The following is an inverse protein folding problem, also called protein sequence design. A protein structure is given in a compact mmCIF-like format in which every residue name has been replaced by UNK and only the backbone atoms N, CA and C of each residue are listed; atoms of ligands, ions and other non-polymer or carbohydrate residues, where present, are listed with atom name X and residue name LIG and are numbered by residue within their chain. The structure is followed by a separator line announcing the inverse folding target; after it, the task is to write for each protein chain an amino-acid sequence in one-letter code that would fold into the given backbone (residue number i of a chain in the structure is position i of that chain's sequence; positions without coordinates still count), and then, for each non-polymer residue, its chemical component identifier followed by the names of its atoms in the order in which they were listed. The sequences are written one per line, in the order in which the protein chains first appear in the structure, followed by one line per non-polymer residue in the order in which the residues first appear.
data_IF_125486666555
#
_entry.id   IF_125486666555
#
_cell.length_a   1.000
_cell.length_b   1.000
_cell.length_c   1.000
_cell.angle_alpha   90.00
_cell.angle_beta   90.00
_cell.angle_gamma   90.00
#
_symmetry.space_group_name_H-M   'P 1'
#
loop_
_entity.id
_entity.type
_entity.pdbx_description
1 polymer ?
#
# COMPACT_ATOMS: atom_id res chain seq x y z
N UNK A 1 102.06 -35.95 23.85
CA UNK A 1 100.79 -37.18 23.80
C UNK A 1 99.40 -35.99 23.45
N UNK A 2 99.45 -35.86 22.17
CA UNK A 2 97.66 -35.14 22.43
C UNK A 2 97.61 -34.95 20.11
N UNK A 3 98.91 -35.39 19.73
CA UNK A 3 98.42 -35.26 18.39
C UNK A 3 97.84 -36.55 17.40
N UNK A 4 97.47 -38.12 18.13
CA UNK A 4 97.91 -39.25 17.64
C UNK A 4 96.37 -39.46 17.54
N UNK A 5 95.04 -38.82 18.39
CA UNK A 5 94.30 -39.34 18.73
C UNK A 5 93.08 -38.79 18.01
N UNK A 6 93.53 -37.79 17.33
CA UNK A 6 92.73 -37.08 16.21
C UNK A 6 92.61 -37.50 14.95
N UNK A 7 93.55 -38.19 14.60
CA UNK A 7 94.00 -38.76 13.24
C UNK A 7 92.79 -40.45 12.81
N UNK A 8 92.79 -40.98 14.20
CA UNK A 8 91.82 -42.14 14.12
C UNK A 8 90.33 -42.19 14.25
N UNK A 9 89.90 -40.88 14.61
CA UNK A 9 88.40 -40.07 14.79
C UNK A 9 88.42 -39.90 13.41
N UNK A 10 89.04 -39.19 12.91
CA UNK A 10 88.70 -38.95 11.05
C UNK A 10 88.77 -39.52 10.49
N UNK A 11 89.05 -40.75 10.44
CA UNK A 11 89.29 -42.13 9.46
C UNK A 11 88.05 -42.84 9.51
N UNK A 12 87.07 -43.23 10.96
CA UNK A 12 85.72 -43.82 11.45
C UNK A 12 84.70 -43.04 11.31
N UNK A 13 84.69 -41.43 10.85
CA UNK A 13 83.82 -40.68 10.32
C UNK A 13 83.70 -41.10 8.70
N UNK A 14 85.13 -40.91 8.33
CA UNK A 14 85.09 -40.87 6.75
C UNK A 14 85.04 -42.03 6.17
N UNK A 15 85.35 -43.33 6.68
CA UNK A 15 84.52 -44.85 6.70
C UNK A 15 82.68 -44.86 7.14
N UNK A 16 82.24 -43.88 7.71
CA UNK A 16 80.64 -44.40 7.67
C UNK A 16 80.09 -43.45 6.71
N UNK A 17 80.93 -42.37 6.41
CA UNK A 17 80.08 -41.27 5.50
C UNK A 17 80.02 -42.14 4.10
N UNK A 18 81.52 -42.62 3.48
CA UNK A 18 81.38 -43.90 2.13
C UNK A 18 80.53 -44.58 2.28
N UNK A 19 79.99 -45.42 3.56
CA UNK A 19 79.21 -46.51 3.29
C UNK A 19 77.80 -45.87 3.59
N UNK A 20 77.42 -44.88 4.07
CA UNK A 20 75.87 -44.39 3.93
C UNK A 20 75.86 -44.06 2.72
N UNK A 21 76.91 -42.89 1.76
CA UNK A 21 76.59 -42.93 0.49
C UNK A 21 76.71 -44.05 -0.31
N UNK A 22 77.22 -45.44 -0.11
CA UNK A 22 77.15 -46.72 -0.94
C UNK A 22 75.28 -46.85 -1.19
N UNK A 23 75.38 -46.79 0.51
CA UNK A 23 73.91 -47.26 0.95
C UNK A 23 72.41 -46.77 0.24
N UNK A 24 72.88 -45.28 -0.12
CA UNK A 24 71.78 -44.38 -1.02
C UNK A 24 71.90 -44.91 -2.46
N UNK A 25 73.33 -45.11 -2.87
CA UNK A 25 73.24 -45.17 -4.09
C UNK A 25 72.71 -46.71 -4.87
N UNK A 26 72.40 -47.51 -4.04
CA UNK A 26 71.64 -48.52 -3.94
C UNK A 26 70.59 -48.72 -4.36
N UNK A 27 69.50 -48.13 -3.42
CA UNK A 27 68.26 -47.65 -3.44
C UNK A 27 68.05 -47.48 -4.81
N UNK A 28 67.33 -48.34 -5.34
CA UNK A 28 66.52 -48.16 -7.16
C UNK A 28 66.18 -47.04 -6.56
N UNK A 29 65.84 -46.27 -7.92
CA UNK A 29 65.06 -45.10 -8.79
C UNK A 29 63.58 -45.63 -8.19
N UNK A 30 62.87 -44.68 -7.27
CA UNK A 30 61.61 -44.27 -7.07
C UNK A 30 60.93 -44.48 -8.81
N UNK A 31 60.55 -45.32 -8.55
CA UNK A 31 59.12 -46.17 -9.91
C UNK A 31 58.52 -44.76 -10.08
N UNK A 32 58.68 -44.00 -10.88
CA UNK A 32 57.49 -42.76 -11.17
C UNK A 32 56.31 -43.60 -11.50
N UNK A 33 55.29 -43.59 -10.04
CA UNK A 33 53.86 -43.96 -9.72
C UNK A 33 53.07 -42.70 -10.84
N UNK A 34 53.24 -43.00 -12.25
CA UNK A 34 51.89 -42.61 -12.90
C UNK A 34 50.70 -42.22 -11.93
N UNK A 35 50.57 -41.02 -11.13
CA UNK A 35 49.60 -41.10 -10.95
C UNK A 35 48.54 -40.91 -11.66
N UNK A 36 47.76 -42.11 -11.92
CA UNK A 36 46.43 -42.50 -12.53
C UNK A 36 45.89 -41.13 -12.43
N UNK A 37 45.18 -40.29 -13.44
CA UNK A 37 44.54 -38.94 -13.10
C UNK A 37 42.89 -40.17 -13.04
N UNK A 38 42.57 -40.26 -12.14
CA UNK A 38 41.55 -40.81 -11.04
C UNK A 38 40.60 -39.92 -12.02
N UNK A 39 39.98 -40.44 -13.13
CA UNK A 39 39.00 -40.39 -13.97
C UNK A 39 37.65 -40.23 -13.36
N UNK A 40 37.56 -38.84 -12.97
CA UNK A 40 36.19 -38.62 -12.12
C UNK A 40 35.00 -38.86 -12.71
N UNK A 41 34.12 -39.98 -11.87
CA UNK A 41 32.84 -40.33 -13.46
C UNK A 41 32.19 -39.64 -13.34
N UNK A 42 31.85 -38.75 -15.07
CA UNK A 42 30.93 -37.87 -15.22
C UNK A 42 29.61 -37.73 -14.43
N UNK A 43 29.56 -36.62 -13.89
CA UNK A 43 28.67 -36.50 -13.24
C UNK A 43 26.99 -36.72 -14.05
N UNK A 44 26.13 -37.50 -13.62
CA UNK A 44 25.22 -37.41 -14.27
C UNK A 44 23.72 -36.96 -13.83
N UNK A 45 23.20 -36.16 -14.83
CA UNK A 45 21.89 -35.40 -14.25
C UNK A 45 20.67 -36.06 -15.31
N UNK A 46 19.65 -35.95 -14.54
CA UNK A 46 18.81 -36.26 -15.35
C UNK A 46 17.90 -35.17 -16.58
N UNK A 47 17.02 -35.40 -17.49
CA UNK A 47 16.95 -34.57 -18.27
C UNK A 47 15.74 -33.32 -17.23
N UNK A 48 15.15 -33.60 -15.99
CA UNK A 48 14.28 -32.77 -15.40
C UNK A 48 15.61 -31.84 -14.91
N UNK A 49 16.43 -31.68 -14.14
CA UNK A 49 17.58 -30.92 -13.64
C UNK A 49 18.07 -30.20 -14.60
N UNK A 50 17.72 -30.07 -15.86
CA UNK A 50 18.02 -29.38 -16.92
C UNK A 50 16.86 -28.48 -17.32
N UNK A 51 16.78 -27.04 -17.16
CA UNK A 51 16.24 -26.05 -17.77
C UNK A 51 16.82 -25.31 -18.69
N UNK A 52 16.13 -24.51 -19.57
CA UNK A 52 16.15 -23.46 -20.96
C UNK A 52 15.78 -22.48 -20.48
N UNK A 53 16.35 -21.50 -20.98
CA UNK A 53 15.59 -19.91 -21.13
C UNK A 53 14.78 -19.89 -21.80
N UNK A 54 13.22 -19.60 -21.32
CA UNK A 54 12.05 -19.48 -21.19
C UNK A 54 11.62 -18.18 -21.82
N UNK A 55 10.86 -17.78 -22.87
CA UNK A 55 9.87 -16.49 -22.63
C UNK A 55 8.96 -16.67 -22.20
N UNK A 56 8.94 -15.64 -20.81
CA UNK A 56 6.99 -15.32 -20.19
C UNK A 56 7.31 -14.14 -19.72
N UNK A 57 6.14 -13.63 -19.44
CA UNK A 57 5.48 -12.66 -18.90
C UNK A 57 6.21 -12.41 -17.57
N UNK A 58 6.86 -11.46 -17.02
CA UNK A 58 7.09 -11.60 -15.62
C UNK A 58 5.94 -10.67 -14.90
N UNK A 59 5.49 -11.05 -14.06
CA UNK A 59 4.53 -9.72 -12.89
C UNK A 59 5.72 -9.73 -12.02
N UNK A 60 5.86 -8.40 -11.00
CA UNK A 60 6.17 -8.52 -10.36
C UNK A 60 4.83 -7.69 -9.24
N UNK A 61 5.16 -8.38 -7.86
CA UNK A 61 4.62 -7.78 -6.93
C UNK A 61 5.39 -6.67 -5.77
N UNK A 62 4.83 -5.39 -6.38
CA UNK A 62 5.16 -4.42 -4.92
C UNK A 62 4.22 -4.41 -4.05
N UNK A 63 5.09 -4.55 -2.78
CA UNK A 63 4.42 -4.72 -1.27
C UNK A 63 4.14 -3.45 -0.63
N UNK A 64 3.36 -2.67 -1.02
CA UNK A 64 3.38 -1.67 -0.36
C UNK A 64 2.37 -1.21 1.01
N UNK A 65 2.59 -0.29 2.26
CA UNK A 65 2.02 -0.01 3.13
C UNK A 65 0.93 0.85 2.73
N UNK A 66 -0.46 0.64 3.22
CA UNK A 66 -1.22 1.49 3.35
C UNK A 66 -2.62 1.46 4.60
N UNK A 67 -3.18 2.09 4.41
CA UNK A 67 -4.96 2.11 5.43
C UNK A 67 -6.12 2.22 4.91
N UNK A 68 -7.26 1.52 5.02
CA UNK A 68 -8.48 1.45 4.49
C UNK A 68 -9.20 2.60 5.17
N UNK A 69 -9.41 3.94 4.30
CA UNK A 69 -10.30 5.00 4.88
C UNK A 69 -11.66 4.61 3.65
N UNK A 70 -12.52 5.31 4.59
CA UNK A 70 -14.15 5.90 3.72
C UNK A 70 -14.00 6.74 2.88
N UNK A 71 -14.36 6.38 1.56
CA UNK A 71 -14.40 7.13 0.53
C UNK A 71 -14.84 8.59 1.26
N UNK A 72 -15.90 8.73 1.97
CA UNK A 72 -17.23 9.77 2.34
C UNK A 72 -16.85 9.74 3.94
N UNK A 73 -16.66 10.65 4.46
CA UNK A 73 -16.34 10.95 5.61
C UNK A 73 -16.87 12.55 6.01
N UNK A 74 -17.40 12.99 7.51
CA UNK A 74 -17.93 14.25 7.34
C UNK A 74 -17.56 14.71 9.17
N UNK A 75 -16.87 15.82 9.52
CA UNK A 75 -16.79 15.90 11.11
C UNK A 75 -17.36 17.11 11.15
N UNK A 76 -18.76 16.83 11.62
CA UNK A 76 -19.94 17.84 11.76
C UNK A 76 -19.70 19.06 12.88
N UNK A 77 -19.32 20.05 12.67
CA UNK A 77 -18.96 21.09 13.49
C UNK A 77 -20.06 22.37 13.76
N UNK A 78 -19.75 22.93 14.62
CA UNK A 78 -20.81 23.90 15.11
C UNK A 78 -20.70 25.16 14.42
N UNK A 79 -22.10 25.97 14.00
CA UNK A 79 -21.75 26.77 13.28
C UNK A 79 -22.77 28.20 14.20
N UNK A 80 -22.48 27.57 15.74
CA UNK A 80 -22.80 28.98 16.41
C UNK A 80 -22.29 28.79 17.69
N UNK A 81 -21.70 29.77 18.67
CA UNK A 81 -21.29 29.23 20.15
C UNK A 81 -22.28 29.39 21.20
N UNK A 82 -23.03 28.13 21.70
CA UNK A 82 -23.92 27.65 22.51
C UNK A 82 -23.97 27.03 23.27
N UNK A 83 -24.82 26.72 24.27
CA UNK A 83 -24.49 25.45 25.27
C UNK A 83 -25.44 24.02 24.40
N UNK A 84 -24.87 23.11 24.36
CA UNK A 84 -25.57 21.78 24.04
C UNK A 84 -26.75 21.11 24.97
N UNK A 85 -27.38 21.30 24.24
CA UNK A 85 -28.87 20.51 25.18
C UNK A 85 -28.90 19.33 25.38
N UNK A 86 -29.10 18.49 23.95
CA UNK A 86 -29.02 17.03 23.74
C UNK A 86 -28.27 16.32 22.88
N UNK A 87 -27.99 15.51 23.04
CA UNK A 87 -26.89 14.56 21.85
C UNK A 87 -27.78 13.17 21.53
N UNK A 88 -28.36 13.13 20.34
CA UNK A 88 -29.03 12.08 20.17
C UNK A 88 -28.64 11.01 19.37
N UNK A 89 -27.53 10.84 19.19
CA UNK A 89 -26.41 9.99 18.79
C UNK A 89 -25.54 9.36 19.49
N UNK A 90 -25.29 8.14 19.41
CA UNK A 90 -23.93 7.22 20.01
C UNK A 90 -22.88 7.21 19.07
N UNK A 91 -21.99 6.63 19.87
CA UNK A 91 -21.03 6.21 19.08
C UNK A 91 -20.99 4.92 18.28
N UNK A 92 -20.64 4.44 16.90
CA UNK A 92 -21.35 3.53 16.22
C UNK A 92 -22.41 3.08 15.76
N UNK A 93 -23.78 4.11 16.40
CA UNK A 93 -24.98 3.82 15.63
C UNK A 93 -24.58 4.81 14.11
N UNK A 94 -25.81 3.99 13.45
CA UNK A 94 -26.00 4.04 12.00
C UNK A 94 -27.11 5.29 11.76
N UNK A 95 -26.61 6.35 11.35
CA UNK A 95 -27.19 7.74 11.02
C UNK A 95 -27.89 7.63 9.60
N UNK A 96 -29.15 8.67 9.37
CA UNK A 96 -29.57 8.85 8.12
C UNK A 96 -29.17 10.42 7.14
N UNK A 97 -28.67 10.86 6.22
CA UNK A 97 -28.86 12.50 6.03
C UNK A 97 -30.21 13.37 6.67
N UNK A 98 -29.56 14.28 7.17
CA UNK A 98 -30.65 15.12 7.62
C UNK A 98 -31.60 14.83 9.19
N UNK A 99 -30.84 13.74 9.81
CA UNK A 99 -30.97 12.83 10.89
C UNK A 99 -30.61 13.93 12.03
N UNK A 100 -31.24 14.23 12.98
CA UNK A 100 -30.38 15.20 14.21
C UNK A 100 -29.57 14.45 14.71
N UNK A 101 -28.38 15.42 15.21
CA UNK A 101 -27.35 14.95 15.98
C UNK A 101 -27.18 15.25 17.53
N UNK A 102 -27.34 16.60 17.14
CA UNK A 102 -27.55 17.67 18.45
C UNK A 102 -28.18 19.30 18.75
N UNK A 103 -28.77 19.26 19.54
CA UNK A 103 -29.55 20.04 19.70
C UNK A 103 -28.81 21.30 20.76
N UNK A 104 -28.77 22.62 20.08
CA UNK A 104 -28.60 23.49 21.34
C UNK A 104 -29.47 24.26 21.92
N UNK A 105 -29.10 24.84 23.02
CA UNK A 105 -30.17 25.79 24.00
C UNK A 105 -30.39 26.76 23.27
N UNK A 106 -32.02 26.77 22.73
CA UNK A 106 -32.68 27.76 22.23
C UNK A 106 -33.22 29.06 22.57
N UNK A 107 -33.15 29.52 24.00
CA UNK A 107 -34.15 30.23 24.52
C UNK A 107 -33.77 31.77 24.59
N UNK A 108 -32.69 32.01 24.31
CA UNK A 108 -31.96 33.15 23.80
C UNK A 108 -32.12 33.61 22.10
N UNK A 109 -32.20 32.77 21.50
CA UNK A 109 -32.75 32.84 20.74
C UNK A 109 -34.13 33.15 20.01
N UNK A 110 -34.77 32.09 20.80
CA UNK A 110 -36.35 32.56 20.66
C UNK A 110 -36.70 33.86 21.32
N UNK A 111 -35.68 34.33 22.05
CA UNK A 111 -36.53 35.67 22.85
C UNK A 111 -36.04 36.75 21.66
N UNK A 112 -34.88 36.31 21.11
CA UNK A 112 -34.21 37.37 19.95
C UNK A 112 -35.30 37.29 18.68
N UNK A 113 -35.38 36.08 18.18
CA UNK A 113 -36.59 35.71 17.14
C UNK A 113 -37.85 36.97 17.12
N UNK A 114 -38.58 36.52 18.49
CA UNK A 114 -39.90 37.55 19.17
C UNK A 114 -39.83 38.74 18.82
N UNK A 115 -38.39 39.25 19.63
CA UNK A 115 -38.07 40.48 19.35
C UNK A 115 -37.64 41.26 18.07
N UNK A 116 -37.15 40.53 16.85
CA UNK A 116 -37.24 40.94 15.55
C UNK A 116 -38.54 40.80 15.16
N UNK A 117 -39.07 39.84 15.48
CA UNK A 117 -40.61 39.40 14.69
C UNK A 117 -41.66 40.93 15.11
N UNK A 118 -41.47 41.74 16.30
CA UNK A 118 -42.14 42.67 16.98
C UNK A 118 -41.41 43.66 16.37
N UNK A 119 -40.06 43.94 15.90
CA UNK A 119 -39.67 45.08 15.14
C UNK A 119 -40.20 45.71 13.78
N UNK A 120 -40.33 43.73 12.92
CA UNK A 120 -40.67 44.18 11.37
C UNK A 120 -42.52 44.60 11.65
N UNK A 121 -43.08 43.96 12.36
CA UNK A 121 -44.65 44.24 12.39
C UNK A 121 -45.01 45.84 13.11
N UNK A 122 -43.61 46.58 14.06
CA UNK A 122 -43.85 48.40 13.75
C UNK A 122 -43.30 49.11 12.60
N UNK A 123 -42.23 48.17 11.74
CA UNK A 123 -41.90 48.83 10.45
C UNK A 123 -42.85 48.88 9.43
N UNK A 124 -43.69 47.94 9.52
CA UNK A 124 -44.86 47.61 8.94
C UNK A 124 -46.02 48.13 8.62
N UNK A 125 -46.40 48.10 10.29
CA UNK A 125 -47.06 49.49 10.60
C UNK A 125 -46.98 51.00 10.19
N UNK A 126 -45.52 51.61 10.34
CA UNK A 126 -44.83 52.61 10.07
C UNK A 126 -45.37 52.97 7.69
N UNK A 127 -44.93 51.72 7.58
CA UNK A 127 -44.97 52.21 6.19
C UNK A 127 -46.30 52.16 5.65
N UNK A 128 -47.26 51.38 5.74
CA UNK A 128 -48.54 51.43 5.65
C UNK A 128 -49.18 52.98 6.13
N UNK A 129 -48.78 53.49 7.23
CA UNK A 129 -49.28 54.82 7.56
C UNK A 129 -48.30 55.85 6.08
N UNK A 130 -47.36 55.66 6.06
CA UNK A 130 -46.56 56.71 5.25
C UNK A 130 -47.20 56.33 3.70
N UNK A 131 -47.74 55.09 3.53
CA UNK A 131 -48.13 54.52 2.01
C UNK A 131 -49.62 55.27 2.09
N UNK A 132 -50.63 55.50 2.92
CA UNK A 132 -51.62 56.29 3.29
C UNK A 132 -51.43 57.69 2.95
N UNK A 133 -50.34 58.19 3.64
CA UNK A 133 -50.43 59.50 3.46
C UNK A 133 -49.33 59.93 1.87
N UNK A 134 -49.21 59.25 1.19
CA UNK A 134 -48.55 59.42 0.14
C UNK A 134 -49.46 59.60 -0.96
N UNK A 135 -50.72 58.63 -0.58
CA UNK A 135 -51.54 58.08 -1.30
C UNK A 135 -52.50 59.27 -1.36
N UNK A 136 -52.97 59.35 -0.32
CA UNK A 136 -53.32 61.07 -0.07
C UNK A 136 -52.80 62.19 -1.03
N UNK A 137 -51.67 62.49 -0.56
CA UNK A 137 -50.72 63.50 -0.96
C UNK A 137 -50.53 63.46 -2.78
N UNK A 138 -50.95 62.33 -2.93
CA UNK A 138 -50.65 61.98 -4.58
C UNK A 138 -51.97 62.32 -5.27
N UNK A 139 -53.15 62.28 -4.35
CA UNK A 139 -54.37 62.42 -5.18
C UNK A 139 -54.50 64.41 -4.98
N UNK A 140 -54.15 65.12 -3.66
CA UNK A 140 -54.20 66.06 -3.87
C UNK A 140 -53.33 67.38 -4.63
N UNK A 141 -52.15 66.63 -5.31
CA UNK A 141 -51.54 67.62 -5.99
C UNK A 141 -51.94 67.03 -7.08
N UNK A 142 -52.61 66.24 -7.71
CA UNK A 142 -53.39 66.14 -8.90
C UNK A 142 -54.59 66.85 -9.40
N UNK A 143 -55.13 67.91 -7.69
CA UNK A 143 -55.97 68.40 -7.95
C UNK A 143 -55.60 70.12 -7.63
N UNK A 144 -54.01 70.06 -7.22
CA UNK A 144 -53.15 71.86 -7.55
C UNK A 144 -53.54 71.94 -5.85
N UNK A 145 -53.56 71.39 -4.74
CA UNK A 145 -54.28 71.66 -3.37
C UNK A 145 -52.90 71.81 -2.46
N UNK A 146 -51.81 70.69 -3.04
CA UNK A 146 -50.44 70.98 -2.53
C UNK A 146 -49.43 71.14 -3.53
N UNK A 147 -48.24 71.20 -2.95
CA UNK A 147 -47.01 71.72 -4.07
C UNK A 147 -46.34 70.39 -4.15
N UNK A 148 -45.55 69.96 -5.79
CA UNK A 148 -45.01 69.12 -6.21
C UNK A 148 -43.68 68.70 -4.75
N UNK A 149 -43.54 69.50 -4.40
CA UNK A 149 -42.29 69.27 -3.21
C UNK A 149 -42.80 68.27 -2.04
N UNK A 150 -44.00 69.12 -1.67
CA UNK A 150 -45.25 68.20 -0.52
C UNK A 150 -44.95 66.84 -0.63
N UNK A 151 -45.50 66.57 -2.08
CA UNK A 151 -45.46 65.12 -2.58
C UNK A 151 -44.20 63.90 -2.59
N UNK A 152 -43.64 65.07 -2.99
CA UNK A 152 -41.84 64.48 -3.30
C UNK A 152 -41.17 64.58 -2.35
N UNK A 153 -41.51 64.99 -1.05
CA UNK A 153 -41.24 64.95 0.74
C UNK A 153 -41.96 63.19 0.84
N UNK A 154 -43.24 63.29 0.66
CA UNK A 154 -44.31 61.93 1.43
C UNK A 154 -43.54 60.71 0.52
N UNK A 155 -43.18 60.77 -0.43
CA UNK A 155 -42.58 59.81 -1.48
C UNK A 155 -41.34 59.21 -1.07
N UNK A 156 -40.59 60.13 -1.01
CA UNK A 156 -39.39 60.20 -0.25
C UNK A 156 -39.62 59.42 1.53
N UNK A 157 -40.28 59.50 2.29
CA UNK A 157 -40.54 58.70 3.46
C UNK A 157 -41.21 57.62 3.50
N UNK A 158 -41.91 57.55 2.44
CA UNK A 158 -42.69 56.11 2.08
C UNK A 158 -41.67 55.26 1.40
N UNK A 159 -40.80 55.44 0.67
CA UNK A 159 -39.21 55.17 0.28
C UNK A 159 -38.49 54.76 1.32
N UNK A 160 -37.72 55.19 2.44
CA UNK A 160 -36.89 55.45 3.08
C UNK A 160 -37.71 54.46 4.67
N UNK A 161 -39.65 54.06 4.50
CA UNK A 161 -39.94 53.31 5.81
C UNK A 161 -39.98 51.90 4.78
N UNK A 162 -40.42 51.77 3.60
CA UNK A 162 -40.31 50.42 2.48
C UNK A 162 -38.53 49.96 2.80
N UNK A 163 -37.40 51.01 2.85
CA UNK A 163 -35.98 50.40 3.01
C UNK A 163 -36.24 49.76 4.52
N UNK A 164 -36.80 50.28 5.10
CA UNK A 164 -36.58 49.90 6.66
C UNK A 164 -37.46 48.59 6.83
N UNK A 165 -38.32 48.11 6.40
CA UNK A 165 -39.22 46.85 6.35
C UNK A 165 -38.31 45.92 5.72
N UNK A 166 -37.61 46.22 4.85
CA UNK A 166 -36.65 45.25 4.02
C UNK A 166 -35.32 44.85 5.06
N UNK A 167 -34.88 46.32 5.83
CA UNK A 167 -33.98 45.87 6.65
C UNK A 167 -34.42 44.94 7.82
N UNK A 168 -35.32 45.36 8.46
CA UNK A 168 -35.87 43.95 9.75
C UNK A 168 -36.25 42.90 9.05
N UNK A 169 -36.82 42.66 7.78
CA UNK A 169 -36.96 41.72 7.22
C UNK A 169 -35.79 40.91 7.05
N UNK A 170 -34.59 40.99 7.02
CA UNK A 170 -33.17 40.98 6.76
C UNK A 170 -32.59 39.93 8.03
N UNK A 171 -33.09 41.36 9.14
CA UNK A 171 -32.72 40.80 10.55
C UNK A 171 -33.60 39.62 10.91
N UNK A 172 -34.65 39.62 10.67
CA UNK A 172 -35.39 38.73 11.03
C UNK A 172 -34.87 37.05 10.60
N UNK A 173 -34.97 37.28 9.17
CA UNK A 173 -33.95 35.85 8.30
C UNK A 173 -33.09 35.86 8.94
N UNK A 174 -32.14 36.95 9.58
CA UNK A 174 -31.05 36.14 10.17
C UNK A 174 -31.11 35.41 11.50
N UNK A 175 -31.94 35.38 12.52
CA UNK A 175 -32.40 34.88 13.26
C UNK A 175 -32.69 33.90 12.96
N UNK A 176 -33.84 33.34 12.21
CA UNK A 176 -34.47 32.40 12.00
C UNK A 176 -32.79 30.92 11.45
N UNK A 177 -32.08 31.59 10.81
CA UNK A 177 -31.06 30.65 10.46
C UNK A 177 -30.34 30.44 11.37
N UNK A 178 -30.15 31.23 12.41
CA UNK A 178 -29.10 31.11 13.70
C UNK A 178 -30.07 29.92 14.99
N UNK A 179 -31.44 29.92 14.69
CA UNK A 179 -32.04 29.24 14.87
C UNK A 179 -32.33 27.71 14.33
N UNK A 180 -32.03 27.95 12.87
CA UNK A 180 -32.46 26.27 12.35
C UNK A 180 -30.77 26.30 12.66
N UNK A 181 -29.52 26.58 12.25
CA UNK A 181 -28.55 26.31 12.90
C UNK A 181 -28.20 25.77 14.08
N UNK A 182 -29.18 26.13 15.45
CA UNK A 182 -29.42 25.22 16.45
C UNK A 182 -29.56 23.74 16.36
N UNK A 183 -30.28 23.38 15.17
CA UNK A 183 -30.57 21.78 15.22
C UNK A 183 -29.40 21.67 14.00
N UNK A 184 -28.39 20.56 14.85
CA UNK A 184 -27.55 20.65 14.16
C UNK A 184 -27.89 19.03 13.38
N UNK A 185 -27.72 18.55 12.10
CA UNK A 185 -28.02 17.64 11.23
C UNK A 185 -26.83 16.88 10.57
N UNK A 186 -27.05 15.94 10.19
CA UNK A 186 -26.20 14.54 9.35
C UNK A 186 -25.96 15.27 8.13
N UNK A 187 -24.59 15.45 7.77
CA UNK A 187 -24.66 15.93 6.41
C UNK A 187 -24.86 14.77 5.72
N UNK A 188 -24.28 13.36 5.61
CA UNK A 188 -24.58 12.41 4.91
C UNK A 188 -25.02 11.41 5.96
N UNK A 189 -25.07 10.14 5.18
CA UNK A 189 -25.47 8.73 5.93
C UNK A 189 -23.77 8.30 6.24
N UNK A 190 -24.29 7.36 7.42
CA UNK A 190 -23.01 6.01 7.71
C UNK A 190 -23.46 5.78 9.20
N UNK A 191 -22.31 6.07 9.43
CA UNK A 191 -22.26 5.20 10.88
C UNK A 191 -21.06 6.44 11.91
N UNK A 192 -21.53 7.11 13.26
CA UNK A 192 -21.08 7.56 14.49
C UNK A 192 -19.53 7.12 14.73
N UNK A 193 -18.80 7.89 14.38
CA UNK A 193 -16.91 7.55 14.82
C UNK A 193 -16.84 8.22 15.68
N UNK A 194 -17.18 9.60 16.43
CA UNK A 194 -16.95 10.08 17.25
C UNK A 194 -17.57 10.93 17.62
N UNK A 195 -17.83 10.73 18.98
CA UNK A 195 -18.71 12.19 19.42
C UNK A 195 -17.92 12.97 20.39
N UNK A 196 -17.85 14.29 19.82
CA UNK A 196 -16.50 15.17 20.49
C UNK A 196 -17.68 16.03 21.38
N UNK A 197 -19.10 15.84 21.98
CA UNK A 197 -19.48 16.90 22.92
C UNK A 197 -20.24 16.07 23.35
N UNK A 198 -20.94 16.86 24.57
CA UNK A 198 -21.92 16.10 26.06
C UNK A 198 -22.58 17.03 26.15
N UNK A 199 -23.80 16.74 26.32
CA UNK A 199 -25.31 17.32 27.16
C UNK A 199 -24.56 18.17 28.28
N UNK A 200 -25.05 19.68 28.07
CA UNK A 200 -24.38 20.83 28.70
C UNK A 200 -23.57 20.98 28.78
N UNK A 201 -22.38 20.94 27.79
CA UNK A 201 -21.35 21.11 27.25
C UNK A 201 -21.17 22.53 26.38
N UNK A 202 -20.87 23.93 26.89
CA UNK A 202 -21.26 24.76 26.00
C UNK A 202 -19.60 24.95 25.08
N UNK A 203 -20.12 24.92 23.73
CA UNK A 203 -18.76 25.04 22.66
C UNK A 203 -19.05 25.99 21.80
N UNK A 204 -18.00 26.42 21.42
CA UNK A 204 -17.62 27.60 20.45
C UNK A 204 -18.07 27.30 19.10
N UNK A 205 -17.88 28.99 18.08
CA UNK A 205 -18.29 28.66 16.82
C UNK A 205 -17.16 27.72 16.05
N UNK A 206 -17.27 26.50 15.17
CA UNK A 206 -16.12 25.44 14.41
C UNK A 206 -15.98 24.65 15.14
N UNK A 207 -16.39 24.73 16.52
CA UNK A 207 -16.09 23.22 17.62
C UNK A 207 -16.54 21.72 16.68
N UNK A 208 -15.60 20.85 17.16
CA UNK A 208 -16.29 19.32 16.40
C UNK A 208 -17.04 19.09 17.40
N UNK A 209 -18.67 18.33 16.68
CA UNK A 209 -19.43 17.63 17.66
C UNK A 209 -19.66 16.54 17.05
N UNK A 210 -19.19 15.99 15.91
CA UNK A 210 -20.25 14.67 15.42
C UNK A 210 -18.92 13.93 14.62
N UNK A 211 -18.18 13.23 14.20
CA UNK A 211 -17.31 12.31 13.67
C UNK A 211 -18.36 11.55 12.74
N UNK A 212 -18.56 11.51 11.22
CA UNK A 212 -20.06 10.42 10.51
C UNK A 212 -18.26 9.78 9.58
N UNK A 213 -18.53 8.55 9.20
CA UNK A 213 -17.95 7.93 8.33
C UNK A 213 -18.80 7.03 7.53
N UNK A 214 -18.59 7.00 6.20
CA UNK A 214 -19.42 5.97 5.37
C UNK A 214 -18.58 5.13 5.01
N UNK A 215 -19.23 3.51 5.88
CA UNK A 215 -18.40 2.23 5.83
C UNK A 215 -19.18 1.67 4.95
N UNK A 216 -20.21 1.65 3.81
CA UNK A 216 -20.71 1.45 2.23
C UNK A 216 -19.77 1.46 1.40
N UNK A 217 -18.66 2.15 1.28
CA UNK A 217 -17.32 2.81 0.52
C UNK A 217 -15.78 2.67 1.18
N UNK A 218 -15.67 1.50 0.94
CA UNK A 218 -14.52 1.71 1.32
C UNK A 218 -13.28 1.87 0.15
N UNK A 219 -12.19 2.54 0.79
CA UNK A 219 -10.85 2.40 -0.55
C UNK A 219 -9.52 1.79 0.48
N UNK A 220 -8.85 1.55 -0.09
CA UNK A 220 -6.55 1.22 0.77
C UNK A 220 -6.38 2.57 0.37
N UNK A 221 -5.94 3.63 0.56
CA UNK A 221 -5.09 4.80 0.38
C UNK A 221 -3.46 3.93 1.18
N UNK A 222 -2.72 3.52 -0.11
CA UNK A 222 -1.33 3.15 -0.12
C UNK A 222 0.06 4.19 -0.24
N UNK A 223 0.73 3.85 -0.06
CA UNK A 223 1.89 5.14 0.30
C UNK A 223 3.19 4.00 -1.15
N UNK A 224 3.26 5.08 -2.33
CA UNK A 224 4.47 4.39 -2.71
C UNK A 224 5.99 5.30 -3.15
N UNK A 225 6.79 4.93 -2.91
CA UNK A 225 8.49 5.81 -3.17
C UNK A 225 8.30 6.08 -4.49
N UNK A 226 8.28 6.96 -4.71
CA UNK A 226 9.16 8.00 -5.95
C UNK A 226 9.29 6.97 -7.08
N UNK A 227 10.14 6.24 -6.60
CA UNK A 227 11.16 5.62 -7.72
C UNK A 227 10.01 4.36 -8.31
N UNK A 228 9.01 4.04 -7.52
CA UNK A 228 8.47 2.72 -7.95
C UNK A 228 7.22 2.99 -8.60
N UNK A 229 6.57 4.28 -8.36
CA UNK A 229 4.87 4.77 -8.72
C UNK A 229 5.38 4.87 -10.16
N UNK A 230 6.35 4.82 -11.01
CA UNK A 230 6.14 5.01 -11.74
C UNK A 230 6.02 3.39 -12.45
N UNK A 231 6.25 2.46 -12.19
CA UNK A 231 5.69 1.64 -12.51
C UNK A 231 4.19 0.83 -12.33
N UNK A 232 3.57 2.19 -11.18
CA UNK A 232 2.06 1.61 -11.16
C UNK A 232 0.74 2.22 -12.05
N UNK A 233 0.63 1.75 -12.78
CA UNK A 233 -0.52 1.89 -13.60
C UNK A 233 -2.01 2.16 -13.26
N UNK A 234 -2.90 3.17 -13.57
CA UNK A 234 -4.33 3.19 -13.19
C UNK A 234 -5.07 1.75 -13.60
N UNK A 235 -6.02 1.16 -12.65
CA UNK A 235 -6.63 -0.41 -13.51
C UNK A 235 -5.62 -1.48 -12.97
N UNK A 236 -4.15 -1.60 -12.43
CA UNK A 236 -3.11 -2.30 -12.09
C UNK A 236 -4.09 -3.36 -11.37
N UNK A 237 -3.94 -4.60 -10.98
CA UNK A 237 -4.58 -5.43 -10.09
C UNK A 237 -3.96 -5.00 -8.90
N UNK A 238 -4.82 -5.49 -7.71
CA UNK A 238 -3.95 -5.03 -6.99
C UNK A 238 -5.03 -6.11 -5.43
N UNK A 239 -3.83 -7.00 -4.56
CA UNK A 239 -4.47 -7.62 -3.77
C UNK A 239 -4.13 -6.87 -2.06
N UNK A 240 -5.11 -6.68 -1.24
CA UNK A 240 -5.16 -6.29 -0.47
C UNK A 240 -4.99 -6.87 0.98
N UNK A 241 -4.50 -6.86 1.77
CA UNK A 241 -3.88 -7.98 3.27
C UNK A 241 -4.05 -6.84 4.36
N UNK A 242 -5.50 -7.10 4.96
CA UNK A 242 -5.62 -6.24 6.38
C UNK A 242 -5.43 -6.58 7.62
N UNK A 243 -5.03 -6.07 7.94
CA UNK A 243 -4.46 -6.35 9.49
C UNK A 243 -5.58 -7.13 10.12
N UNK A 244 -5.43 -8.16 11.09
CA UNK A 244 -6.64 -8.94 11.69
C UNK A 244 -7.51 -9.24 10.77
N UNK A 245 -7.58 -9.47 9.60
CA UNK A 245 -8.38 -10.24 8.66
C UNK A 245 -8.12 -11.31 7.78
N UNK A 246 -8.56 -12.31 7.76
CA UNK A 246 -7.42 -13.72 7.34
C UNK A 246 -8.07 -13.98 5.38
N UNK A 247 -8.66 -13.35 5.38
CA UNK A 247 -9.00 -13.38 3.87
C UNK A 247 -8.51 -11.96 3.10
N UNK A 248 -7.34 -12.17 1.82
CA UNK A 248 -6.93 -11.28 1.44
C UNK A 248 -8.46 -10.50 0.61
N UNK A 249 -8.38 -9.10 -0.13
CA UNK A 249 -9.47 -8.44 -0.71
C UNK A 249 -8.78 -7.79 -2.35
N UNK A 250 -9.38 -8.30 -3.28
CA UNK A 250 -8.91 -7.76 -4.87
C UNK A 250 -9.55 -6.51 -5.11
N UNK A 251 -8.91 -5.71 -5.60
CA UNK A 251 -8.57 -4.27 -5.34
C UNK A 251 -8.07 -3.81 -6.99
N UNK A 252 -8.11 -2.66 -7.48
CA UNK A 252 -7.65 -2.14 -8.58
C UNK A 252 -7.58 -0.53 -8.25
N UNK A 253 -6.03 -0.45 -8.68
CA UNK A 253 -5.72 0.88 -8.53
C UNK A 253 -6.02 1.51 -9.30
N UNK A 254 -6.92 2.55 -8.56
CA UNK A 254 -8.48 3.71 -9.00
C UNK A 254 -7.55 4.85 -9.80
N UNK A 255 -7.15 5.46 -8.94
CA UNK A 255 -6.17 7.02 -8.81
C UNK A 255 -5.03 6.62 -8.19
N UNK A 256 -4.12 7.75 -8.40
CA UNK A 256 -2.21 8.00 -7.92
C UNK A 256 -2.42 9.00 -7.91
N UNK A 257 -2.33 10.06 -6.32
CA UNK A 257 -2.15 11.11 -6.17
C UNK A 257 -0.89 12.14 -7.30
N UNK A 258 -1.36 12.61 -8.01
CA UNK A 258 -0.21 13.98 -8.68
C UNK A 258 0.86 14.41 -8.14
N UNK A 259 1.06 14.58 -7.13
CA UNK A 259 1.71 14.87 -5.93
C UNK A 259 2.40 13.94 -5.11
N UNK A 260 3.99 14.27 -4.73
CA UNK A 260 4.55 13.85 -3.42
C UNK A 260 4.40 14.24 -2.35
N UNK A 261 3.87 13.49 -1.36
CA UNK A 261 3.55 14.00 0.45
C UNK A 261 4.90 14.60 0.87
N UNK A 262 4.53 15.88 1.30
CA UNK A 262 5.97 16.48 1.50
C UNK A 262 6.51 15.47 2.85
N UNK A 263 8.10 15.68 3.12
CA UNK A 263 9.53 14.36 4.16
C UNK A 263 9.12 13.30 3.92
N UNK A 264 7.86 12.35 3.13
CA UNK A 264 8.13 11.03 3.02
C UNK A 264 8.78 10.57 1.50
N UNK A 265 8.86 11.59 0.74
CA UNK A 265 8.86 11.56 -0.62
C UNK A 265 8.24 10.10 -1.52
N UNK A 266 7.00 9.97 -1.14
CA UNK A 266 6.52 8.76 -1.33
C UNK A 266 4.94 9.55 -2.17
N UNK A 267 4.46 8.81 -2.55
CA UNK A 267 3.03 9.20 -3.57
C UNK A 267 2.14 8.46 -3.36
N UNK A 268 0.77 9.08 -2.81
CA UNK A 268 -0.64 8.45 -2.51
C UNK A 268 -1.18 7.46 -3.90
N UNK A 269 -1.53 6.50 -3.49
CA UNK A 269 -2.44 5.92 -4.78
C UNK A 269 -3.79 4.94 -3.49
N UNK A 270 -4.84 5.19 -4.38
CA UNK A 270 -5.79 4.64 -3.88
C UNK A 270 -6.36 3.25 -4.59
N UNK A 271 -6.23 2.12 -3.78
CA UNK A 271 -6.87 0.93 -4.53
C UNK A 271 -8.29 0.63 -4.22
N UNK A 272 -9.28 0.65 -4.80
CA UNK A 272 -10.89 0.35 -4.94
C UNK A 272 -11.13 -1.06 -4.33
N UNK A 273 -11.95 -1.31 -2.94
CA UNK A 273 -12.51 -2.47 -2.55
C UNK A 273 -13.50 -2.77 -3.13
N UNK A 274 -13.93 -4.28 -3.07
CA UNK A 274 -15.08 -4.61 -3.09
C UNK A 274 -16.24 -4.55 -2.30
N UNK A 275 -17.44 -4.08 -2.50
CA UNK A 275 -18.84 -3.59 -1.54
C UNK A 275 -19.09 -4.86 -0.16
N UNK A 276 -18.65 -5.83 -0.79
CA UNK A 276 -18.53 -7.17 0.24
C UNK A 276 -17.38 -7.11 1.16
N UNK A 277 -17.01 -6.04 2.60
CA UNK A 277 -16.03 -6.03 2.82
C UNK A 277 -15.79 -6.30 4.83
N UNK A 278 -17.19 -6.34 5.08
CA UNK A 278 -18.17 -6.63 6.17
C UNK A 278 -17.65 -6.23 7.63
N UNK A 279 -16.57 -6.50 7.64
CA UNK A 279 -15.88 -6.80 9.03
C UNK A 279 -14.47 -5.19 8.94
N UNK A 280 -14.68 -4.77 7.63
CA UNK A 280 -13.75 -3.54 7.80
C UNK A 280 -14.21 -2.55 7.74
N UNK A 281 -13.09 -1.85 8.95
CA UNK A 281 -13.26 -0.36 9.28
C UNK A 281 -12.26 0.72 8.80
N UNK A 282 -12.52 1.83 8.75
CA UNK A 282 -11.20 3.02 8.28
C UNK A 282 -10.66 2.79 9.28
N UNK A 283 -9.34 3.61 8.84
CA UNK A 283 -8.11 3.43 10.15
C UNK A 283 -7.38 2.25 9.81
N UNK A 284 -7.73 1.14 9.57
CA UNK A 284 -7.25 0.22 9.20
C UNK A 284 -6.03 -0.44 8.69
N UNK A 285 -5.11 -0.85 9.38
CA UNK A 285 -3.97 -1.22 8.57
C UNK A 285 -3.69 -2.14 7.60
N UNK A 286 -3.10 -1.96 6.25
CA UNK A 286 -3.34 -2.92 5.07
C UNK A 286 -1.94 -2.28 4.00
N UNK A 287 -1.38 -3.77 3.55
CA UNK A 287 -0.64 -4.14 3.17
C UNK A 287 -1.36 -4.42 1.97
N UNK A 288 -0.91 -3.80 0.38
CA UNK A 288 -1.31 -3.88 -0.84
C UNK A 288 -0.12 -4.28 -1.91
N UNK A 289 -0.54 -5.31 -2.55
CA UNK A 289 0.30 -6.08 -3.19
C UNK A 289 -0.02 -5.76 -4.93
N UNK A 290 0.56 -4.62 -5.42
CA UNK A 290 0.38 -4.45 -6.34
C UNK A 290 1.17 -5.09 -7.47
N UNK A 291 0.72 -5.67 -8.32
CA UNK A 291 0.97 -6.42 -9.95
C UNK A 291 1.31 -4.82 -11.02
N UNK A 292 2.77 -4.89 -10.56
CA UNK A 292 3.45 -4.20 -11.67
C UNK A 292 4.37 -4.77 -12.42
N UNK A 293 4.19 -4.72 -13.95
CA UNK A 293 5.12 -5.20 -14.75
C UNK A 293 4.51 -4.92 -16.44
N UNK A 294 5.36 -5.10 -17.60
CA UNK A 294 5.28 -5.23 -18.72
C UNK A 294 4.82 -6.32 -19.01
N UNK A 295 3.60 -6.29 -19.80
CA UNK A 295 3.35 -7.67 -20.44
C UNK A 295 4.08 -8.14 -21.46
N UNK A 296 5.10 -7.63 -21.61
CA UNK A 296 6.06 -8.13 -22.49
C UNK A 296 6.80 -9.55 -21.97
N UNK A 297 6.78 -10.04 -22.95
CA UNK A 297 7.55 -11.69 -22.54
C UNK A 297 9.15 -11.30 -22.50
N UNK A 298 9.92 -11.97 -21.71
CA UNK A 298 11.13 -11.73 -21.12
C UNK A 298 12.12 -12.79 -20.84
N UNK A 299 12.68 -13.16 -21.46
CA UNK A 299 13.68 -14.34 -21.37
C UNK A 299 14.17 -14.79 -19.39
N UNK A 300 13.57 -15.37 -19.17
CA UNK A 300 13.36 -16.14 -17.43
C UNK A 300 13.83 -17.24 -17.24
N UNK A 301 14.27 -17.74 -15.99
CA UNK A 301 14.70 -18.77 -15.64
C UNK A 301 14.30 -18.88 -14.46
N UNK A 302 14.60 -20.44 -13.65
CA UNK A 302 13.78 -20.44 -12.21
C UNK A 302 14.87 -20.10 -11.27
N UNK A 303 14.34 -19.28 -10.68
CA UNK A 303 15.39 -19.57 -9.10
C UNK A 303 16.48 -19.78 -8.82
N UNK A 304 16.11 -21.15 -8.84
CA UNK A 304 16.80 -22.28 -8.10
C UNK A 304 18.10 -22.79 -9.25
N UNK A 305 18.12 -22.38 -10.75
CA UNK A 305 19.08 -22.33 -11.25
C UNK A 305 20.54 -21.37 -11.72
N UNK A 306 19.90 -20.29 -10.56
CA UNK A 306 21.14 -19.16 -10.10
C UNK A 306 21.56 -19.24 -9.31
N UNK A 307 22.70 -19.08 -9.24
CA UNK A 307 23.82 -19.13 -7.97
C UNK A 307 24.50 -17.81 -8.01
N UNK A 308 24.99 -17.24 -6.51
CA UNK A 308 25.40 -16.13 -6.79
C UNK A 308 27.09 -16.64 -5.24
N UNK A 309 27.99 -16.07 -5.76
CA UNK A 309 28.86 -15.81 -5.05
C UNK A 309 29.84 -15.02 -4.97
N UNK A 310 30.58 -14.48 -4.19
CA UNK A 310 31.27 -12.95 -4.04
C UNK A 310 30.13 -11.73 -4.99
N UNK A 311 29.16 -11.71 -4.23
CA UNK A 311 28.03 -10.55 -5.27
C UNK A 311 28.40 -10.61 -6.50
N UNK A 312 28.77 -11.99 -7.36
CA UNK A 312 28.20 -12.34 -8.84
C UNK A 312 27.67 -13.23 -9.12
N UNK A 313 26.18 -13.23 -9.49
CA UNK A 313 25.07 -14.04 -10.21
C UNK A 313 25.57 -14.86 -10.92
N UNK A 314 25.98 -16.05 -11.28
CA UNK A 314 25.82 -17.22 -12.13
C UNK A 314 25.00 -18.52 -12.48
N UNK A 315 25.31 -19.10 -13.48
CA UNK A 315 24.58 -20.40 -13.83
C UNK A 315 25.94 -21.83 -13.90
N UNK A 316 25.18 -22.46 -13.85
CA UNK A 316 25.75 -23.45 -14.25
C UNK A 316 25.41 -24.24 -15.83
N UNK A 317 26.29 -24.06 -16.59
CA UNK A 317 26.25 -24.92 -17.97
C UNK A 317 26.30 -26.03 -18.65
N UNK A 318 25.78 -26.95 -18.93
CA UNK A 318 26.04 -28.09 -19.34
C UNK A 318 26.71 -27.75 -21.26
N UNK A 319 27.89 -27.93 -21.29
CA UNK A 319 28.05 -27.49 -22.71
C UNK A 319 29.75 -28.69 -23.08
N UNK A 320 29.15 -29.40 -24.43
CA UNK A 320 30.36 -30.25 -24.66
C UNK A 320 30.83 -31.49 -23.85
N UNK A 321 29.38 -31.56 -23.15
CA UNK A 321 29.62 -32.62 -21.69
C UNK A 321 30.95 -32.36 -20.72
N UNK A 322 30.89 -30.92 -20.29
CA UNK A 322 31.42 -30.56 -19.02
C UNK A 322 30.69 -29.24 -18.51
N UNK A 323 30.82 -28.86 -17.55
CA UNK A 323 30.60 -28.01 -16.63
C UNK A 323 31.00 -27.01 -16.88
N UNK A 324 30.05 -26.10 -17.18
CA UNK A 324 30.89 -24.35 -17.52
C UNK A 324 30.41 -23.52 -16.15
N UNK A 325 30.74 -22.42 -15.54
CA UNK A 325 30.47 -21.73 -14.80
C UNK A 325 30.26 -20.17 -15.62
N UNK A 326 28.66 -19.63 -15.70
CA UNK A 326 28.33 -18.30 -16.59
C UNK A 326 28.09 -17.61 -15.94
N UNK A 327 28.52 -16.24 -16.03
CA UNK A 327 28.31 -15.17 -15.20
C UNK A 327 26.83 -14.70 -15.96
N UNK A 328 25.90 -13.97 -15.36
CA UNK A 328 24.90 -13.71 -15.91
C UNK A 328 24.30 -12.53 -15.51
N UNK A 329 23.88 -11.65 -16.07
CA UNK A 329 23.32 -10.21 -15.23
C UNK A 329 21.43 -10.64 -15.52
N UNK A 330 20.99 -10.40 -14.49
CA UNK A 330 19.90 -10.32 -13.18
C UNK A 330 19.37 -9.40 -13.78
N UNK A 331 17.93 -9.10 -14.15
CA UNK A 331 16.74 -8.47 -13.62
C UNK A 331 15.64 -8.40 -12.63
N UNK A 332 14.27 -8.24 -13.25
CA UNK A 332 13.35 -8.35 -12.28
C UNK A 332 13.29 -9.85 -11.84
N UNK A 333 12.63 -10.06 -10.81
CA UNK A 333 12.68 -11.34 -9.69
C UNK A 333 11.20 -11.31 -9.39
N UNK A 334 10.63 -12.72 -10.00
CA UNK A 334 9.23 -13.25 -9.44
C UNK A 334 9.22 -13.94 -8.65
N UNK A 335 8.96 -13.14 -7.27
CA UNK A 335 9.29 -14.60 -5.66
C UNK A 335 8.36 -15.34 -5.84
N UNK A 336 7.06 -15.16 -6.04
CA UNK A 336 5.59 -15.79 -6.46
C UNK A 336 6.11 -17.13 -7.38
N UNK A 337 6.16 -17.12 -8.67
CA UNK A 337 6.48 -17.96 -9.65
C UNK A 337 8.14 -18.40 -9.54
N UNK A 338 9.18 -18.25 -8.41
CA UNK A 338 10.23 -18.66 -8.24
C UNK A 338 11.09 -18.37 -9.66
N UNK A 339 10.87 -17.24 -10.22
CA UNK A 339 11.91 -17.12 -11.40
C UNK A 339 12.40 -15.71 -11.69
N UNK A 340 13.06 -15.33 -11.92
CA UNK A 340 14.31 -14.57 -12.78
C UNK A 340 14.47 -14.09 -13.92
N UNK A 341 14.19 -12.86 -14.24
CA UNK A 341 14.50 -12.49 -15.28
C UNK A 341 16.24 -11.93 -15.91
N UNK A 342 16.28 -12.54 -17.10
CA UNK A 342 17.71 -13.14 -17.35
C UNK A 342 18.36 -11.70 -18.54
N UNK A 343 19.35 -11.12 -18.48
CA UNK A 343 19.20 -9.91 -19.30
C UNK A 343 20.12 -10.37 -20.40
N UNK A 344 21.11 -10.60 -19.97
CA UNK A 344 22.25 -11.13 -20.65
C UNK A 344 23.49 -12.61 -19.64
N UNK A 345 24.34 -12.51 -20.51
CA UNK A 345 25.15 -13.70 -20.38
C UNK A 345 24.59 -15.24 -21.10
N UNK A 346 23.07 -15.22 -21.48
CA UNK A 346 22.83 -16.60 -22.12
C UNK A 346 22.62 -16.53 -23.30
N UNK A 347 22.16 -18.01 -24.02
CA UNK A 347 21.35 -18.04 -25.18
C UNK A 347 20.23 -18.92 -25.07
N UNK A 348 19.24 -18.74 -25.65
CA UNK A 348 18.15 -19.66 -25.94
C UNK A 348 18.25 -21.29 -25.47
N UNK A 349 19.38 -21.58 -26.47
CA UNK A 349 19.61 -23.28 -26.54
C UNK A 349 20.66 -23.87 -25.34
N UNK A 350 20.57 -22.59 -24.34
CA UNK A 350 22.28 -23.01 -23.45
C UNK A 350 21.48 -23.84 -22.36
N UNK A 351 22.13 -25.18 -22.33
CA UNK A 351 21.17 -25.57 -21.02
C UNK A 351 22.00 -25.73 -19.65
N UNK A 352 21.18 -25.15 -18.94
CA UNK A 352 21.16 -24.76 -17.48
C UNK A 352 20.71 -25.64 -16.51
N UNK A 353 21.53 -26.18 -15.34
CA UNK A 353 20.99 -26.38 -14.17
C UNK A 353 20.55 -25.75 -13.12
N UNK A 354 19.25 -26.62 -13.34
CA UNK A 354 18.52 -26.30 -11.72
C UNK A 354 18.40 -26.35 -11.16
N UNK A 355 18.62 -27.76 -10.55
CA UNK A 355 18.73 -28.03 -9.12
C UNK A 355 20.17 -28.04 -8.58
N UNK A 356 20.20 -27.69 -7.28
CA UNK A 356 21.51 -27.88 -6.17
C UNK A 356 22.25 -28.62 -6.00
N UNK A 357 23.27 -28.41 -6.67
CA UNK A 357 24.36 -29.73 -6.22
C UNK A 357 25.69 -28.66 -5.72
N UNK A 358 25.90 -29.69 -4.73
CA UNK A 358 26.92 -29.07 -3.58
C UNK A 358 28.36 -28.79 -4.18
N UNK A 359 28.52 -29.90 -5.39
CA UNK A 359 29.64 -30.54 -6.13
C UNK A 359 30.63 -29.87 -7.24
N UNK A 360 29.30 -29.03 -7.89
CA UNK A 360 29.62 -28.72 -8.85
C UNK A 360 31.06 -27.72 -9.18
N UNK A 361 32.15 -28.28 -9.75
CA UNK A 361 32.91 -27.35 -10.55
C UNK A 361 33.36 -27.06 -11.83
N UNK A 362 34.09 -25.41 -12.33
CA UNK A 362 34.37 -25.68 -13.54
C UNK A 362 34.88 -26.52 -13.98
N UNK A 363 34.64 -27.14 -15.40
CA UNK A 363 35.48 -28.35 -16.35
C UNK A 363 35.54 -29.73 -16.25
N UNK A 364 33.94 -29.87 -14.83
CA UNK A 364 33.84 -31.40 -14.43
C UNK A 364 33.40 -31.81 -15.63
N UNK A 365 33.71 -33.20 -15.79
CA UNK A 365 33.09 -34.25 -17.04
C UNK A 365 31.61 -34.28 -16.33
N UNK A 366 30.49 -34.02 -17.27
CA UNK A 366 28.82 -33.98 -17.27
C UNK A 366 28.11 -34.64 -18.04
N UNK A 367 27.16 -35.91 -17.72
CA UNK A 367 26.39 -36.29 -18.96
C UNK A 367 24.75 -36.01 -18.83
N UNK A 368 23.99 -36.13 -19.47
CA UNK A 368 22.29 -36.30 -19.74
C UNK A 368 21.92 -37.68 -19.92
N UNK A 369 21.87 -38.17 -18.35
CA UNK A 369 21.25 -39.13 -18.50
C UNK A 369 19.60 -39.52 -19.05
N UNK A 370 19.16 -40.24 -20.08
CA UNK A 370 17.81 -40.14 -20.54
C UNK A 370 16.89 -40.94 -19.06
N UNK A 371 15.76 -40.87 -19.33
CA UNK A 371 14.94 -40.78 -18.35
C UNK A 371 14.63 -42.86 -18.86
N UNK A 372 15.30 -43.16 -19.62
CA UNK A 372 15.37 -44.93 -19.87
C UNK A 372 15.84 -45.53 -18.73
N UNK A 373 15.89 -45.65 -18.05
CA UNK A 373 16.63 -46.54 -17.32
C UNK A 373 15.95 -46.63 -15.34
N UNK A 374 14.90 -46.75 -15.03
CA UNK A 374 14.25 -47.23 -13.96
C UNK A 374 14.38 -48.44 -13.65
N UNK A 375 15.08 -49.40 -13.97
CA UNK A 375 15.06 -50.61 -14.36
C UNK A 375 14.91 -51.45 -12.64
N UNK A 376 13.53 -51.58 -12.43
CA UNK A 376 13.66 -52.49 -11.08
C UNK A 376 14.50 -53.19 -10.39
N UNK A 377 14.90 -53.16 -8.80
CA UNK A 377 15.10 -53.87 -8.17
C UNK A 377 14.65 -54.97 -8.38
N UNK A 378 14.74 -56.03 -8.57
CA UNK A 378 14.19 -57.98 -8.13
C UNK A 378 14.23 -57.93 -6.30
N UNK A 379 12.82 -57.99 -6.14
CA UNK A 379 12.52 -58.27 -5.07
C UNK A 379 13.15 -58.82 -3.64
N UNK A 380 13.23 -58.01 -2.79
CA UNK A 380 12.79 -59.46 -1.48
C UNK A 380 11.97 -58.65 -0.41
N UNK A 381 10.81 -59.24 -0.36
CA UNK A 381 9.79 -59.52 0.74
C UNK A 381 8.74 -60.14 0.28
N UNK A 382 8.58 -61.61 -0.09
CA UNK A 382 7.16 -61.71 0.42
C UNK A 382 7.53 -62.41 1.95
N UNK A 383 6.37 -62.04 2.74
CA UNK A 383 5.97 -62.62 3.93
C UNK A 383 5.05 -61.94 4.71
N UNK A 384 3.45 -63.06 5.18
CA UNK A 384 2.84 -62.86 5.95
C UNK A 384 1.79 -61.80 5.93
N UNK A 385 1.01 -61.94 5.17
CA UNK A 385 -0.83 -61.45 5.76
C UNK A 385 -0.99 -62.24 7.21
N UNK A 386 -1.44 -62.13 8.10
CA UNK A 386 -2.75 -62.41 9.40
C UNK A 386 -4.07 -61.92 8.41
N UNK A 387 -4.52 -63.45 8.69
CA UNK A 387 -6.14 -64.09 8.84
C UNK A 387 -7.14 -63.42 9.35
N UNK A 388 -8.40 -62.56 9.06
CA UNK A 388 -9.03 -62.05 9.71
C UNK A 388 -10.13 -63.03 10.65
N UNK A 389 -10.20 -62.53 11.87
CA UNK A 389 -11.10 -63.26 12.84
C UNK A 389 -12.21 -62.23 13.36
N UNK A 390 -13.32 -63.12 13.30
CA UNK A 390 -15.14 -62.47 13.32
C UNK A 390 -15.00 -61.44 14.03
#
# INVERSE_FOLDING_TARGET
MKRRTHLALAGVVLLGLVAVAASMALRGKPAEAQAGKKEVAPLEFAAADLVRLTTRPLTVELALPGSVQAMSQATVRSKLSAEVRAVHVREGQRVTPGQVLVEFDTAALKVQLAERTATLESARASLAQNERTRQVNAQLVKQNFISQNAFDAADAAWRAQAAAVEAAQAQLAQTQLLLDDATVRAPIGGQVSRRHVQPGEKVGFDAPLVGIVDLAQLEVQAQAPVSDVASIATGASATVRVEGVERPFEGRVERINPAAEPGTRSINFHVSLPRDHGVLRAGMFAKVFVQVGSAAAVPALPLSAVRSENGQDFVWLLADGKLRKQAVTLGRRDERDQVVEVRGGLTAADPVIATKFDNLRDGLAARVVGAAGATQRPGQNAARAPAPVN
#
